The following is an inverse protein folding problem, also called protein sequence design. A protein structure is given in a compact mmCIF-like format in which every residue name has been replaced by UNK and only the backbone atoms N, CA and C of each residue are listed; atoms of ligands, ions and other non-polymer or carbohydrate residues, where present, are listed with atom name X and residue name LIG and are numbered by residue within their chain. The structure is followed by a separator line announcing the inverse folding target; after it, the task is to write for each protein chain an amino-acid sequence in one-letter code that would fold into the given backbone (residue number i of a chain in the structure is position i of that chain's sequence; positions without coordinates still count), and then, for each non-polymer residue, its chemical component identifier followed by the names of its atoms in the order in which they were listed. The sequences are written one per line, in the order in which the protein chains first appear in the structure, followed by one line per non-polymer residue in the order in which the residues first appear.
data_IF_950703506301
#
_entry.id   IF_950703506301
#
_cell.length_a   1.000
_cell.length_b   1.000
_cell.length_c   1.000
_cell.angle_alpha   90.00
_cell.angle_beta   90.00
_cell.angle_gamma   90.00
#
_symmetry.space_group_name_H-M   'P 1'
#
loop_
_entity.id
_entity.type
_entity.pdbx_description
1 polymer ?
#
# COMPACT_ATOMS: atom_id res chain seq x y z
N UNK A 1 -1.23 -4.32 23.16
CA UNK A 1 -2.15 -3.80 24.53
C UNK A 1 -2.31 -2.37 24.70
N UNK A 2 -3.27 -2.02 24.88
CA UNK A 2 -4.10 -0.85 24.64
C UNK A 2 -4.61 -0.77 26.62
N UNK A 3 -3.94 0.46 26.94
CA UNK A 3 -4.48 1.72 28.10
C UNK A 3 -4.56 2.55 28.01
N UNK A 4 -5.64 2.92 29.04
CA UNK A 4 -6.50 4.34 28.88
C UNK A 4 -5.40 5.95 29.36
N UNK A 5 -5.12 6.55 28.30
CA UNK A 5 -4.06 7.73 28.70
C UNK A 5 -4.81 8.53 30.04
N UNK A 6 -6.31 8.51 29.79
CA UNK A 6 -7.22 9.30 31.27
C UNK A 6 -7.00 9.20 32.09
N UNK A 7 -7.48 7.51 32.39
CA UNK A 7 -7.10 7.16 33.81
C UNK A 7 -5.77 7.03 34.61
N UNK A 8 -4.74 7.45 33.44
CA UNK A 8 -3.16 7.68 34.05
C UNK A 8 -2.88 6.18 35.26
N UNK A 9 -3.56 5.25 34.64
CA UNK A 9 -3.58 3.90 35.28
C UNK A 9 -3.11 2.72 34.32
N UNK A 10 -2.02 1.70 34.74
CA UNK A 10 -2.39 0.32 34.54
C UNK A 10 -2.14 -0.52 35.38
N UNK A 11 -2.82 -1.91 34.83
CA UNK A 11 -2.60 -2.87 36.28
C UNK A 11 -1.52 -3.37 36.14
N UNK A 12 -1.33 -4.65 37.02
CA UNK A 12 -0.16 -5.76 37.11
C UNK A 12 -0.67 -7.20 35.71
N UNK A 13 -1.96 -6.98 35.50
CA UNK A 13 -1.85 -7.95 34.69
C UNK A 13 -2.05 -7.37 33.43
N UNK A 14 -1.69 -6.34 32.99
CA UNK A 14 -1.25 -5.80 31.49
C UNK A 14 -0.17 -6.00 31.45
N UNK A 15 0.52 -5.91 32.21
CA UNK A 15 2.27 -5.91 32.67
C UNK A 15 2.71 -7.54 32.77
N UNK A 16 1.95 -8.55 32.98
CA UNK A 16 2.26 -9.84 33.17
C UNK A 16 2.02 -10.38 31.63
N UNK A 17 0.74 -9.78 30.95
CA UNK A 17 -0.03 -10.00 29.87
C UNK A 17 1.53 -9.86 28.54
N UNK A 18 1.94 -8.63 28.71
CA UNK A 18 2.83 -8.09 27.93
C UNK A 18 4.40 -9.34 27.86
N UNK A 19 4.48 -9.27 29.42
CA UNK A 19 5.75 -10.32 29.48
C UNK A 19 5.53 -11.84 29.19
N UNK A 20 3.85 -12.26 29.03
CA UNK A 20 3.82 -13.49 28.63
C UNK A 20 3.88 -13.59 27.34
N UNK A 21 3.56 -12.28 26.76
CA UNK A 21 3.48 -12.32 25.28
C UNK A 21 4.86 -12.20 24.56
N UNK A 22 5.33 -11.32 25.21
CA UNK A 22 7.14 -11.31 24.86
C UNK A 22 7.97 -12.88 25.03
N UNK A 23 7.59 -13.53 26.14
CA UNK A 23 8.46 -15.00 26.63
C UNK A 23 7.83 -15.85 25.71
N UNK A 24 6.85 -15.81 24.63
CA UNK A 24 6.27 -16.61 23.83
C UNK A 24 6.70 -16.22 21.98
N UNK A 25 7.81 -15.30 22.43
CA UNK A 25 8.24 -14.69 20.99
C UNK A 25 7.30 -13.68 20.22
N UNK A 26 6.01 -13.34 20.86
CA UNK A 26 5.11 -12.81 20.23
C UNK A 26 5.40 -10.80 20.57
N UNK A 27 5.77 -9.84 19.09
CA UNK A 27 5.93 -8.67 19.79
C UNK A 27 4.54 -7.66 20.34
N UNK A 28 4.93 -7.17 21.43
CA UNK A 28 3.84 -6.31 21.85
C UNK A 28 4.40 -4.58 21.85
N UNK A 29 3.29 -4.17 21.12
CA UNK A 29 2.74 -2.46 21.32
C UNK A 29 2.36 -2.11 22.27
N UNK A 30 2.77 -1.16 23.12
CA UNK A 30 1.59 -0.64 24.09
C UNK A 30 1.31 0.87 23.33
N UNK A 31 -0.14 1.17 23.76
CA UNK A 31 -0.94 2.21 23.45
C UNK A 31 -1.71 2.23 24.66
N UNK A 32 -0.89 3.94 24.27
CA UNK A 32 -1.94 5.09 25.09
C UNK A 32 -2.96 5.60 24.50
N UNK A 33 -4.21 5.25 24.77
CA UNK A 33 -5.56 5.52 24.03
C UNK A 33 -6.03 6.69 24.85
N UNK A 34 -6.88 7.86 24.10
CA UNK A 34 -7.60 8.96 24.53
C UNK A 34 -6.33 10.05 25.16
N UNK A 35 -5.41 9.91 24.58
CA UNK A 35 -3.76 10.65 25.16
C UNK A 35 -4.13 12.32 24.96
N UNK A 36 -4.06 13.15 25.55
CA UNK A 36 -4.84 14.45 25.61
C UNK A 36 -3.01 15.71 25.41
N UNK A 37 -2.32 14.99 25.92
CA UNK A 37 -1.04 15.47 25.77
C UNK A 37 0.02 14.33 24.95
N UNK A 38 0.54 14.71 24.12
CA UNK A 38 1.38 13.98 23.56
C UNK A 38 3.04 14.20 23.34
N UNK A 39 2.91 15.73 23.79
CA UNK A 39 4.85 15.83 24.39
C UNK A 39 5.16 15.95 25.93
N UNK A 40 4.31 16.23 26.79
CA UNK A 40 5.02 16.49 28.07
C UNK A 40 3.86 15.39 29.17
N UNK A 41 3.51 14.03 28.17
CA UNK A 41 3.40 12.95 28.92
C UNK A 41 3.85 12.14 30.34
N UNK A 42 3.57 12.75 31.45
CA UNK A 42 4.44 11.90 32.44
C UNK A 42 4.03 10.74 32.77
N UNK A 43 2.76 10.20 32.66
CA UNK A 43 2.18 8.94 32.58
C UNK A 43 2.72 8.14 31.23
N UNK A 44 2.67 8.73 30.14
CA UNK A 44 3.62 7.92 29.08
C UNK A 44 4.65 7.65 29.27
N UNK A 45 6.02 8.52 30.03
CA UNK A 45 7.14 7.65 30.82
C UNK A 45 7.16 6.32 31.58
N UNK A 46 6.09 6.73 32.81
CA UNK A 46 5.88 6.06 33.70
C UNK A 46 5.63 4.32 33.09
N UNK A 47 4.72 4.24 31.70
CA UNK A 47 4.74 3.06 30.87
C UNK A 47 5.72 2.64 30.74
N UNK A 48 6.51 3.73 29.74
CA UNK A 48 7.66 3.70 29.12
C UNK A 48 8.93 2.81 29.76
N UNK A 49 9.17 2.97 31.09
CA UNK A 49 9.68 2.63 31.87
C UNK A 49 9.34 0.94 32.73
N UNK A 50 7.91 1.00 32.69
CA UNK A 50 7.53 -0.89 33.37
C UNK A 50 7.39 -1.21 32.36
N UNK A 51 7.30 -0.68 31.14
CA UNK A 51 7.37 -1.96 30.02
C UNK A 51 8.44 -1.76 28.86
N UNK A 52 9.59 -1.36 29.48
CA UNK A 52 10.77 -1.37 28.81
C UNK A 52 11.11 -2.50 28.06
N UNK A 53 10.77 -3.39 28.61
CA UNK A 53 11.94 -4.85 28.84
C UNK A 53 10.75 -6.06 28.47
N UNK A 54 9.86 -5.54 28.01
CA UNK A 54 8.03 -6.45 27.35
C UNK A 54 7.10 -5.67 26.54
N UNK A 55 7.57 -4.68 25.60
CA UNK A 55 6.81 -3.98 24.98
C UNK A 55 7.91 -3.25 24.00
N UNK A 56 7.56 -3.41 22.59
CA UNK A 56 8.56 -3.08 21.34
C UNK A 56 8.63 -1.54 21.40
N UNK A 57 7.59 -1.21 21.68
CA UNK A 57 7.42 0.74 21.95
C UNK A 57 6.27 1.20 22.56
N UNK A 58 6.08 2.13 23.00
CA UNK A 58 4.47 2.83 23.73
C UNK A 58 4.15 3.80 22.46
N UNK A 59 3.12 3.78 22.03
CA UNK A 59 2.38 4.79 21.09
C UNK A 59 1.38 5.73 22.44
N UNK A 60 1.00 6.84 21.11
CA UNK A 60 0.50 7.32 22.10
C UNK A 60 -0.72 7.64 20.87
N UNK A 61 -2.21 7.81 21.24
CA UNK A 61 -3.26 7.71 20.31
C UNK A 61 -3.96 8.38 20.88
N UNK A 62 -4.76 9.44 19.51
CA UNK A 62 -6.10 9.91 20.01
C UNK A 62 -6.82 9.78 18.59
N UNK A 63 -7.75 8.42 18.73
CA UNK A 63 -8.07 8.35 17.87
C UNK A 63 -9.75 8.51 16.74
N UNK A 64 -10.20 9.77 17.48
CA UNK A 64 -11.24 10.27 17.03
C UNK A 64 -11.26 11.69 17.74
N UNK A 65 -11.85 12.44 16.93
CA UNK A 65 -11.78 14.16 17.11
C UNK A 65 -12.75 13.75 18.22
N UNK A 66 -12.55 15.30 19.18
CA UNK A 66 -13.01 15.15 20.42
C UNK A 66 -13.16 16.87 20.50
N UNK A 67 -14.56 16.98 20.50
CA UNK A 67 -14.77 18.85 20.80
C UNK A 67 -14.66 18.96 22.43
N UNK A 68 -14.24 20.27 22.34
CA UNK A 68 -13.59 20.58 23.52
C UNK A 68 -14.70 21.80 23.98
N UNK A 69 -15.57 21.94 25.40
CA UNK A 69 -16.58 22.75 25.36
C UNK A 69 -15.69 23.23 26.77
N UNK A 70 -16.73 24.65 26.76
CA UNK A 70 -16.43 25.76 27.75
C UNK A 70 -16.97 24.64 29.29
N UNK A 71 -16.02 24.90 30.42
CA UNK A 71 -16.06 24.25 31.79
C UNK A 71 -17.54 25.40 32.16
N UNK A 72 -17.86 26.50 32.37
CA UNK A 72 -18.44 27.48 32.43
C UNK A 72 -19.61 27.75 31.71
N UNK A 73 -19.38 27.34 30.34
CA UNK A 73 -20.60 27.09 29.31
C UNK A 73 -20.59 25.54 28.55
N UNK A 74 -21.39 24.87 29.28
CA UNK A 74 -21.38 23.53 28.21
C UNK A 74 -21.79 23.09 27.11
N UNK A 75 -22.09 24.08 26.85
CA UNK A 75 -23.20 24.46 25.08
C UNK A 75 -22.25 25.00 24.51
N UNK A 76 -21.16 26.38 25.09
CA UNK A 76 -20.16 26.41 23.98
C UNK A 76 -18.95 25.13 23.64
N UNK A 77 -18.53 25.35 22.22
CA UNK A 77 -17.54 24.78 21.90
C UNK A 77 -16.38 25.31 21.63
N UNK A 78 -15.59 25.35 22.72
CA UNK A 78 -13.83 26.00 22.43
C UNK A 78 -12.82 25.49 21.49
N UNK A 79 -13.13 24.14 21.34
CA UNK A 79 -12.13 23.86 20.24
C UNK A 79 -12.46 22.66 19.83
N UNK A 80 -11.66 22.00 19.35
CA UNK A 80 -11.74 20.41 18.33
C UNK A 80 -10.29 19.46 18.80
N UNK A 81 -9.94 18.91 19.40
CA UNK A 81 -8.75 18.05 19.44
C UNK A 81 -8.84 17.06 18.20
N UNK A 82 -7.80 17.00 17.45
CA UNK A 82 -7.97 16.06 16.47
C UNK A 82 -7.35 14.53 16.42
N UNK A 83 -7.32 14.03 15.34
CA UNK A 83 -6.78 12.41 15.66
C UNK A 83 -5.02 12.65 15.16
N UNK A 84 -4.81 12.02 16.37
CA UNK A 84 -3.31 12.00 15.91
C UNK A 84 -2.57 10.69 17.21
N UNK A 85 -1.34 10.21 16.35
CA UNK A 85 -0.63 9.29 16.87
C UNK A 85 -1.07 7.96 16.29
N UNK A 86 -2.13 7.93 14.90
CA UNK A 86 -2.17 6.66 14.40
C UNK A 86 -1.46 6.63 13.60
N UNK A 87 -0.46 7.09 12.53
CA UNK A 87 0.24 6.93 11.37
C UNK A 87 1.42 6.37 12.13
N UNK A 88 1.74 6.79 13.59
CA UNK A 88 3.27 5.89 14.58
C UNK A 88 2.57 4.74 14.81
N UNK A 89 1.37 4.27 15.06
CA UNK A 89 0.67 3.15 15.38
C UNK A 89 0.98 1.96 14.45
N UNK A 90 0.50 3.04 12.96
CA UNK A 90 0.34 2.02 11.87
C UNK A 90 2.02 2.04 11.33
N UNK A 91 3.07 2.68 11.63
CA UNK A 91 4.44 2.71 11.32
C UNK A 91 5.07 1.32 12.13
N UNK A 92 4.83 1.11 13.61
CA UNK A 92 5.38 0.47 14.54
C UNK A 92 5.02 -0.65 14.01
N UNK A 93 3.46 -0.86 14.17
CA UNK A 93 2.98 -2.23 13.80
C UNK A 93 3.58 -3.17 12.40
N UNK A 94 3.62 -2.13 11.24
CA UNK A 94 4.28 -2.60 10.11
C UNK A 94 6.09 -3.28 10.68
N UNK A 95 6.39 -2.55 11.14
CA UNK A 95 7.70 -2.70 11.61
C UNK A 95 8.15 -3.62 12.47
N UNK A 96 7.27 -4.58 13.22
CA UNK A 96 7.10 -5.86 13.74
C UNK A 96 6.39 -6.69 13.48
N UNK A 97 5.41 -6.74 12.63
CA UNK A 97 4.91 -7.82 12.35
C UNK A 97 5.98 -8.39 11.13
N UNK A 98 6.11 -9.98 11.16
CA UNK A 98 6.92 -10.84 10.70
C UNK A 98 6.65 -10.19 8.40
N UNK A 99 7.80 -10.54 8.16
CA UNK A 99 7.67 -10.24 6.82
C UNK A 99 6.77 -10.82 5.90
N UNK A 100 6.29 -12.27 5.93
CA UNK A 100 4.84 -13.05 5.63
C UNK A 100 3.68 -12.51 5.64
N UNK A 101 3.33 -11.61 7.08
CA UNK A 101 2.24 -11.16 6.93
C UNK A 101 2.39 -9.57 6.50
N UNK A 102 3.28 -8.73 6.31
CA UNK A 102 3.19 -7.44 5.98
C UNK A 102 2.48 -7.35 4.45
N UNK A 103 2.05 -8.23 3.68
CA UNK A 103 1.13 -8.09 2.75
C UNK A 103 -0.23 -7.81 3.26
N UNK A 104 -1.22 -8.99 4.02
CA UNK A 104 -1.76 -9.14 4.93
C UNK A 104 -2.13 -7.21 5.07
N UNK A 105 -1.22 -7.67 6.47
CA UNK A 105 -1.78 -6.22 7.28
C UNK A 105 -1.89 -4.95 6.12
N UNK A 106 -1.08 -4.58 4.77
CA UNK A 106 -1.07 -3.57 3.96
C UNK A 106 -2.26 -3.63 3.40
N UNK A 107 -2.89 -4.94 3.29
CA UNK A 107 -4.07 -4.87 2.20
C UNK A 107 -5.59 -4.96 3.43
N UNK A 108 -5.20 -4.81 4.21
CA UNK A 108 -6.45 -4.31 5.22
C UNK A 108 -6.39 -2.64 5.58
N UNK A 109 -5.48 -2.09 5.51
CA UNK A 109 -5.16 -1.00 5.70
C UNK A 109 -6.02 0.27 4.55
N UNK A 110 -6.79 1.26 5.93
CA UNK A 110 -7.80 2.28 4.81
C UNK A 110 -7.27 3.39 4.00
N UNK A 111 -7.46 3.45 2.75
CA UNK A 111 -6.54 4.05 2.00
C UNK A 111 -6.73 5.58 2.39
N UNK A 112 -7.57 5.75 2.99
CA UNK A 112 -7.91 6.92 4.26
C UNK A 112 -6.73 7.84 4.62
N UNK A 113 -5.92 7.03 5.49
CA UNK A 113 -4.72 7.35 6.35
C UNK A 113 -3.65 7.10 5.38
N UNK A 114 -2.97 8.36 5.25
CA UNK A 114 -1.75 8.69 4.47
C UNK A 114 -0.44 7.78 4.53
N UNK A 115 -0.31 7.40 5.99
CA UNK A 115 0.78 6.20 6.46
C UNK A 115 0.71 5.05 5.61
N UNK A 116 -0.76 4.88 5.35
CA UNK A 116 -0.85 3.37 5.34
C UNK A 116 -1.30 3.86 3.90
N UNK A 117 -1.70 4.24 2.90
CA UNK A 117 -1.45 4.53 1.85
C UNK A 117 -0.06 4.55 0.64
N UNK A 118 1.55 5.14 1.80
CA UNK A 118 2.69 4.64 1.94
C UNK A 118 3.27 3.53 1.62
N UNK A 119 2.16 2.68 3.07
CA UNK A 119 3.08 0.99 3.13
C UNK A 119 2.10 0.27 1.85
N UNK A 120 0.87 0.62 1.38
CA UNK A 120 0.47 0.26 0.30
C UNK A 120 1.35 0.25 -1.28
N UNK A 121 1.73 1.21 -1.00
CA UNK A 121 2.74 1.76 -2.49
C UNK A 121 3.64 0.92 -2.46
N UNK A 122 4.47 0.88 -1.21
CA UNK A 122 5.61 0.09 -1.01
C UNK A 122 5.26 -1.56 -1.30
N UNK A 123 4.44 -1.77 -0.91
CA UNK A 123 3.86 -3.14 -0.73
C UNK A 123 3.33 -3.46 -2.32
N UNK A 124 2.25 -2.39 -3.04
CA UNK A 124 2.32 -2.88 -4.21
C UNK A 124 3.68 -2.41 -5.62
N UNK A 125 4.87 -2.00 -5.16
CA UNK A 125 5.75 -1.62 -5.92
C UNK A 125 6.67 -3.07 -5.96
N UNK A 126 6.31 -4.21 -4.70
CA UNK A 126 7.23 -5.30 -3.94
C UNK A 126 6.60 -6.21 -5.75
N UNK A 127 5.36 -6.23 -6.03
CA UNK A 127 4.50 -6.80 -6.77
C UNK A 127 5.29 -6.77 -8.30
N UNK A 128 5.25 -5.25 -8.25
CA UNK A 128 5.83 -4.79 -9.74
C UNK A 128 7.38 -5.36 -10.05
N UNK A 129 7.75 -5.54 -8.90
CA UNK A 129 9.51 -6.15 -9.11
C UNK A 129 9.34 -7.70 -9.33
N UNK A 130 8.32 -8.29 -8.63
CA UNK A 130 8.03 -9.74 -8.77
C UNK A 130 8.08 -10.18 -10.11
N UNK A 131 6.26 -9.27 -10.70
CA UNK A 131 6.12 -9.36 -12.32
C UNK A 131 6.99 -9.20 -13.35
N UNK A 132 8.23 -8.03 -12.57
CA UNK A 132 9.02 -7.80 -13.96
C UNK A 132 10.23 -8.89 -13.52
N UNK A 133 10.45 -9.52 -12.83
CA UNK A 133 11.59 -10.74 -13.10
C UNK A 133 10.77 -12.18 -13.44
N UNK A 134 9.64 -12.21 -14.07
CA UNK A 134 8.90 -12.98 -14.23
C UNK A 134 8.65 -13.06 -15.61
N UNK A 135 8.56 -11.91 -15.92
CA UNK A 135 8.26 -11.59 -17.58
C UNK A 135 9.81 -11.10 -18.12
N UNK A 136 10.62 -11.38 -17.22
CA UNK A 136 11.69 -11.33 -17.83
C UNK A 136 12.30 -12.56 -17.89
N UNK A 137 11.77 -13.46 -17.17
CA UNK A 137 12.29 -14.89 -17.26
C UNK A 137 11.38 -15.73 -18.45
N UNK A 138 10.41 -15.62 -18.44
CA UNK A 138 9.51 -16.02 -19.42
C UNK A 138 9.81 -15.60 -20.74
N UNK A 139 10.15 -14.16 -21.13
CA UNK A 139 10.98 -13.55 -22.69
C UNK A 139 12.14 -14.58 -22.89
N UNK A 140 12.93 -14.58 -21.70
CA UNK A 140 14.08 -15.38 -21.96
C UNK A 140 14.12 -16.95 -22.37
N UNK A 141 12.43 -17.57 -22.76
CA UNK A 141 12.18 -19.11 -22.97
C UNK A 141 12.60 -18.72 -24.70
N UNK A 142 13.08 -19.06 -25.22
CA UNK A 142 12.95 -19.51 -26.63
C UNK A 142 11.73 -19.65 -27.47
N UNK A 143 10.61 -19.59 -26.98
CA UNK A 143 9.26 -20.06 -27.84
C UNK A 143 8.53 -19.04 -28.61
N UNK A 144 8.46 -19.66 -30.01
CA UNK A 144 8.51 -18.80 -30.73
C UNK A 144 6.75 -18.39 -31.31
N UNK A 145 6.24 -17.52 -31.34
CA UNK A 145 4.91 -16.71 -31.06
C UNK A 145 4.62 -16.50 -29.57
N UNK A 146 5.40 -16.64 -28.68
CA UNK A 146 4.65 -16.71 -27.21
C UNK A 146 4.74 -15.63 -26.38
N UNK A 147 5.41 -14.39 -27.42
CA UNK A 147 5.62 -13.21 -26.57
C UNK A 147 4.42 -12.52 -25.89
N UNK A 148 3.48 -12.00 -26.78
CA UNK A 148 2.45 -11.32 -26.65
C UNK A 148 1.04 -12.22 -25.26
N UNK A 149 1.34 -14.08 -25.86
CA UNK A 149 0.70 -14.79 -25.01
C UNK A 149 0.86 -15.26 -23.08
N UNK A 150 2.14 -14.83 -23.55
CA UNK A 150 2.53 -15.01 -21.94
C UNK A 150 2.92 -13.76 -21.17
N UNK A 151 3.13 -12.82 -21.65
CA UNK A 151 3.14 -11.19 -21.18
C UNK A 151 2.02 -10.74 -20.68
N UNK A 152 1.14 -11.27 -21.43
CA UNK A 152 -0.65 -10.38 -21.28
C UNK A 152 -0.89 -11.05 -19.93
N UNK A 153 -0.66 -12.28 -19.34
CA UNK A 153 -1.40 -13.05 -17.92
C UNK A 153 -0.65 -12.54 -16.73
N UNK A 154 0.91 -12.08 -17.30
CA UNK A 154 2.01 -11.84 -16.05
C UNK A 154 1.36 -10.33 -15.56
N UNK A 155 0.88 -9.62 -16.84
CA UNK A 155 0.51 -8.34 -16.40
C UNK A 155 -0.59 -8.20 -16.05
N UNK A 156 -2.02 -8.93 -16.72
CA UNK A 156 -3.10 -9.18 -15.90
C UNK A 156 -2.86 -9.37 -14.37
N UNK A 157 -2.36 -10.00 -14.21
CA UNK A 157 -1.85 -11.12 -12.82
C UNK A 157 -1.01 -9.92 -11.58
N UNK A 158 -0.76 -8.91 -12.17
CA UNK A 158 0.22 -8.04 -11.51
C UNK A 158 -0.35 -7.22 -11.11
N UNK A 159 -1.14 -6.67 -12.19
CA UNK A 159 -2.28 -5.67 -12.40
C UNK A 159 -3.38 -5.95 -11.01
N UNK A 160 -3.74 -6.86 -11.01
CA UNK A 160 -5.28 -7.24 -9.99
C UNK A 160 -3.98 -7.05 -8.74
N UNK A 161 -2.60 -7.72 -8.44
CA UNK A 161 -2.62 -7.73 -7.35
C UNK A 161 -2.46 -6.25 -6.18
N UNK A 162 -2.00 -4.86 -7.47
CA UNK A 162 -1.75 -3.90 -6.87
C UNK A 162 -3.67 -2.99 -6.82
N UNK A 163 -4.08 -3.46 -7.91
CA UNK A 163 -5.63 -3.39 -7.58
C UNK A 163 -6.24 -3.91 -5.93
N UNK A 164 -5.75 -5.47 -5.55
CA UNK A 164 -6.21 -5.94 -4.22
C UNK A 164 -5.63 -4.84 -3.25
N UNK A 165 -4.11 -4.66 -3.75
CA UNK A 165 -3.54 -3.76 -2.53
C UNK A 165 -3.84 -2.67 -1.82
N UNK A 166 -4.93 -1.74 -3.08
CA UNK A 166 -5.23 -0.57 -2.86
C UNK A 166 -7.00 -1.35 -2.18
N UNK A 167 -7.25 -1.95 -1.67
CA UNK A 167 -8.34 -2.42 -1.31
C UNK A 167 -9.46 -2.59 -2.60
N UNK A 168 -9.35 -2.57 -3.74
CA UNK A 168 -10.29 -2.80 -5.03
C UNK A 168 -10.62 -4.24 -5.50
N UNK A 169 -11.46 -4.47 -5.18
CA UNK A 169 -12.14 -5.88 -5.62
C UNK A 169 -12.95 -6.08 -7.40
N UNK A 170 -11.66 -6.24 -7.74
CA UNK A 170 -12.06 -6.24 -9.11
C UNK A 170 -12.11 -7.34 -9.59
N UNK A 171 -13.25 -7.71 -11.11
CA UNK A 171 -13.20 -8.74 -11.54
C UNK A 171 -11.77 -9.02 -12.41
N UNK A 172 -11.96 -10.70 -12.87
CA UNK A 172 -10.69 -10.75 -13.94
C UNK A 172 -11.78 -10.23 -15.04
N UNK A 173 -12.53 -10.22 -15.69
CA UNK A 173 -13.03 -9.91 -16.87
C UNK A 173 -12.92 -8.35 -17.21
N UNK A 174 -12.79 -7.11 -15.81
CA UNK A 174 -12.72 -5.54 -16.13
C UNK A 174 -11.21 -5.52 -16.01
N UNK A 175 -10.24 -6.39 -15.54
CA UNK A 175 -8.87 -6.59 -15.27
C UNK A 175 -8.20 -6.98 -16.86
N UNK A 176 -8.48 -8.10 -17.38
CA UNK A 176 -8.42 -8.42 -18.89
C UNK A 176 -8.75 -7.43 -19.51
N UNK A 177 -10.32 -7.21 -19.77
CA UNK A 177 -10.44 -5.40 -20.60
C UNK A 177 -9.73 -4.85 -20.50
N UNK A 178 -9.88 -3.82 -19.18
CA UNK A 178 -8.30 -3.10 -19.32
C UNK A 178 -7.46 -2.84 -19.57
N UNK A 179 -6.55 -4.57 -18.96
CA UNK A 179 -4.76 -4.55 -20.22
C UNK A 179 -4.95 -5.02 -21.46
N UNK A 180 -6.41 -6.16 -22.03
CA UNK A 180 -6.26 -5.79 -23.70
C UNK A 180 -6.77 -4.09 -24.05
N UNK A 181 -7.32 -3.40 -23.78
CA UNK A 181 -7.54 -2.47 -23.90
C UNK A 181 -6.28 -1.49 -24.26
N UNK A 182 -5.74 -1.37 -23.02
CA UNK A 182 -4.04 -0.67 -23.34
C UNK A 182 -3.13 -1.42 -24.47
N UNK A 183 -3.68 -2.90 -24.81
CA UNK A 183 -3.22 -3.46 -25.65
C UNK A 183 -3.43 -3.12 -27.33
N UNK A 184 -4.48 -2.34 -27.00
CA UNK A 184 -5.83 -1.87 -28.43
C UNK A 184 -6.08 -3.54 -28.85
N UNK A 185 -7.47 -3.05 -29.25
CA UNK A 185 -8.81 -3.30 -30.10
C UNK A 185 -8.26 -3.84 -31.61
N UNK A 186 -7.32 -4.10 -31.58
CA UNK A 186 -7.04 -4.85 -33.33
C UNK A 186 -5.80 -5.64 -33.37
N UNK A 187 -6.37 -7.05 -33.40
CA UNK A 187 -5.36 -7.94 -33.55
C UNK A 187 -4.05 -7.83 -33.09
N UNK A 188 -3.48 -9.03 -31.96
CA UNK A 188 -2.53 -9.23 -31.54
C UNK A 188 -1.00 -8.91 -32.10
N UNK A 189 -0.82 -9.04 -33.37
CA UNK A 189 0.43 -8.47 -34.10
C UNK A 189 0.78 -7.24 -34.29
N UNK A 190 -0.23 -6.21 -34.62
CA UNK A 190 0.00 -4.70 -35.28
C UNK A 190 -0.08 -4.33 -33.49
N UNK A 191 -0.65 -4.23 -32.79
CA UNK A 191 -0.68 -3.48 -31.93
C UNK A 191 0.11 -3.29 -30.68
N UNK A 192 1.23 -4.46 -30.34
CA UNK A 192 1.78 -4.76 -29.46
C UNK A 192 3.44 -3.90 -30.04
N UNK A 193 3.55 -3.66 -31.24
CA UNK A 193 4.24 -2.75 -31.55
C UNK A 193 4.02 -1.51 -31.31
N UNK A 194 2.69 -0.83 -31.07
CA UNK A 194 2.52 0.85 -31.22
C UNK A 194 2.47 0.95 -28.92
N UNK A 195 2.03 0.09 -28.65
CA UNK A 195 2.33 0.06 -27.07
C UNK A 195 3.64 -0.20 -26.38
N UNK A 196 4.08 -1.01 -27.31
CA UNK A 196 6.04 -1.21 -27.25
C UNK A 196 6.49 -0.23 -27.34
N UNK A 197 6.14 0.66 -28.34
CA UNK A 197 6.93 1.95 -28.77
C UNK A 197 6.70 2.66 -28.16
N UNK A 198 5.28 2.98 -27.52
CA UNK A 198 5.09 4.49 -26.76
C UNK A 198 5.78 4.27 -25.09
N UNK A 199 6.05 2.85 -24.67
CA UNK A 199 6.87 2.80 -23.89
C UNK A 199 8.43 2.24 -23.40
N UNK A 200 8.27 2.31 -24.74
CA UNK A 200 10.16 2.16 -25.17
C UNK A 200 10.51 3.47 -25.46
N UNK A 201 10.15 4.19 -25.34
CA UNK A 201 10.44 5.84 -26.11
C UNK A 201 10.45 6.77 -25.00
N UNK A 202 10.06 5.64 -23.37
CA UNK A 202 10.20 6.27 -22.25
C UNK A 202 11.25 5.51 -21.03
N UNK A 203 12.00 4.60 -22.00
CA UNK A 203 13.37 3.82 -21.87
C UNK A 203 14.24 4.28 -22.37
N UNK A 204 15.64 5.08 -22.21
CA UNK A 204 16.71 5.64 -22.98
C UNK A 204 17.28 4.42 -22.98
N UNK A 205 17.91 4.66 -24.52
CA UNK A 205 19.05 3.44 -24.35
C UNK A 205 18.28 1.96 -25.16
N UNK A 206 16.88 2.16 -24.99
CA UNK A 206 16.22 0.91 -26.19
C UNK A 206 16.07 1.05 -27.41
N UNK A 207 17.44 0.71 -28.08
CA UNK A 207 17.13 0.57 -29.88
C UNK A 207 16.27 0.13 -30.32
N UNK A 208 15.54 -0.23 -31.48
CA UNK A 208 14.70 -0.72 -32.49
C UNK A 208 14.43 -2.15 -32.17
N UNK A 209 13.20 -2.54 -31.87
CA UNK A 209 13.03 -4.29 -31.98
C UNK A 209 13.06 -4.72 -33.21
N UNK A 210 14.25 -5.68 -33.43
CA UNK A 210 14.64 -5.89 -34.61
C UNK A 210 14.09 -7.44 -34.63
N UNK A 211 13.31 -7.97 -35.58
CA UNK A 211 12.87 -9.82 -35.59
C UNK A 211 11.65 -9.79 -34.83
N UNK A 212 11.03 -9.34 -34.23
CA UNK A 212 9.46 -9.66 -33.96
C UNK A 212 9.47 -10.46 -32.36
N UNK A 213 10.68 -10.92 -31.92
CA UNK A 213 11.38 -11.37 -30.36
C UNK A 213 11.09 -10.18 -29.37
N UNK A 214 10.49 -10.03 -28.59
CA UNK A 214 10.35 -8.81 -27.33
C UNK A 214 11.96 -10.00 -26.43
N UNK A 215 12.99 -9.36 -26.17
CA UNK A 215 14.08 -9.49 -25.36
C UNK A 215 12.96 -9.95 -23.79
N UNK A 216 14.34 -10.50 -23.31
CA UNK A 216 13.42 -10.35 -21.95
C UNK A 216 14.18 -9.46 -21.03
N UNK A 217 15.27 -7.54 -21.37
CA UNK A 217 15.28 -6.93 -21.18
C UNK A 217 13.80 -5.82 -21.88
N UNK A 218 13.23 -6.00 -22.82
CA UNK A 218 12.05 -5.73 -23.44
C UNK A 218 10.38 -5.74 -22.53
N UNK A 219 10.93 -6.97 -21.96
CA UNK A 219 9.50 -7.37 -21.88
C UNK A 219 9.78 -6.80 -19.80
N UNK A 220 10.51 -7.06 -19.18
CA UNK A 220 11.24 -6.47 -17.53
C UNK A 220 10.38 -5.04 -17.87
N UNK A 221 10.75 -4.45 -18.45
CA UNK A 221 10.83 -2.71 -19.12
C UNK A 221 9.43 -2.47 -18.93
N UNK A 222 9.05 -3.20 -20.02
CA UNK A 222 7.40 -3.06 -20.23
C UNK A 222 6.10 -3.37 -18.92
N UNK A 223 6.97 -4.12 -18.57
CA UNK A 223 6.23 -4.94 -17.43
C UNK A 223 6.32 -3.80 -16.11
N UNK A 224 7.72 -3.56 -16.12
CA UNK A 224 8.12 -2.44 -14.54
C UNK A 224 7.31 -0.97 -15.06
N UNK A 225 7.57 -0.21 -16.54
CA UNK A 225 6.80 0.72 -16.52
C UNK A 225 5.36 0.79 -16.51
N UNK A 226 4.89 -0.92 -16.64
CA UNK A 226 2.98 -0.48 -16.55
C UNK A 226 2.85 -0.45 -15.33
N UNK A 227 3.56 -1.44 -14.59
CA UNK A 227 2.79 -1.58 -12.76
C UNK A 227 3.67 -0.43 -12.44
N UNK A 228 4.68 0.18 -12.14
CA UNK A 228 4.79 1.33 -11.52
C UNK A 228 3.86 2.67 -12.24
N UNK A 229 3.86 2.80 -13.13
CA UNK A 229 2.54 3.88 -13.67
C UNK A 229 1.11 3.54 -12.93
N UNK A 230 0.29 2.00 -12.72
CA UNK A 230 -0.30 2.00 -12.13
C UNK A 230 -0.40 2.54 -10.51
N UNK A 231 0.66 1.64 -10.27
CA UNK A 231 0.78 2.43 -8.33
C UNK A 231 0.58 3.31 -8.73
N UNK A 232 1.32 4.46 -9.50
CA UNK A 232 1.21 6.07 -9.41
C UNK A 232 -0.10 6.66 -9.35
N UNK A 233 -1.06 5.94 -10.17
CA UNK A 233 -2.24 6.18 -10.74
C UNK A 233 -2.98 6.15 -9.58
N UNK A 234 -3.07 4.66 -9.06
CA UNK A 234 -4.24 4.72 -7.93
C UNK A 234 -3.12 5.26 -6.47
N UNK A 235 -2.49 5.24 -6.42
CA UNK A 235 -1.99 6.42 -5.11
C UNK A 235 -2.76 7.70 -5.46
N UNK A 236 -2.19 8.31 -6.31
CA UNK A 236 -2.65 10.05 -6.78
C UNK A 236 -4.52 9.56 -6.57
N UNK A 237 -5.36 8.47 -6.97
CA UNK A 237 -7.19 8.72 -6.57
C UNK A 237 -6.95 8.22 -5.34
N UNK A 238 -6.35 7.15 -4.55
CA UNK A 238 -6.30 7.16 -3.22
C UNK A 238 -6.34 8.31 -2.24
N UNK A 239 -5.32 9.46 -2.63
CA UNK A 239 -5.18 10.35 -1.86
C UNK A 239 -5.99 11.39 -2.30
N UNK A 240 -6.64 11.61 -3.43
CA UNK A 240 -7.98 12.65 -3.87
C UNK A 240 -9.10 12.33 -3.22
N UNK A 241 -9.25 10.70 -2.95
CA UNK A 241 -10.56 10.28 -2.92
C UNK A 241 -11.12 10.83 -1.39
N UNK A 242 -12.35 11.42 -1.45
CA UNK A 242 -12.61 11.47 -0.23
C UNK A 242 -13.82 10.00 0.51
N UNK A 243 -14.58 9.62 -0.22
CA UNK A 243 -14.99 8.49 -0.20
C UNK A 243 -14.01 7.15 0.51
N UNK A 244 -12.87 7.45 -0.07
CA UNK A 244 -11.88 6.00 0.33
C UNK A 244 -12.01 5.14 -0.33
N UNK A 245 -12.62 5.34 -1.52
CA UNK A 245 -12.88 4.22 -2.68
C UNK A 245 -12.15 4.71 -3.79
N UNK A 246 -11.44 3.96 -4.64
CA UNK A 246 -10.92 4.03 -6.25
C UNK A 246 -12.21 3.12 -7.30
N UNK A 247 -12.21 4.39 -7.97
CA UNK A 247 -13.01 4.13 -8.89
C UNK A 247 -12.18 3.51 -10.21
N UNK A 248 -12.68 2.60 -10.87
CA UNK A 248 -11.37 1.49 -11.17
C UNK A 248 -11.62 1.97 -12.79
N UNK A 249 -12.61 2.60 -13.19
CA UNK A 249 -12.94 3.25 -14.36
C UNK A 249 -11.93 4.18 -14.74
N UNK A 250 -12.13 4.78 -13.93
CA UNK A 250 -10.93 6.23 -13.84
C UNK A 250 -9.80 5.68 -13.09
N UNK A 251 -9.42 4.77 -12.79
CA UNK A 251 -7.76 4.70 -12.94
C UNK A 251 -7.53 3.97 -14.24
N UNK A 252 -8.38 3.26 -14.85
CA UNK A 252 -8.07 2.19 -16.22
C UNK A 252 -7.94 3.43 -17.53
N UNK A 253 -8.69 4.51 -17.11
CA UNK A 253 -8.48 5.93 -18.10
C UNK A 253 -7.05 6.64 -18.00
N UNK A 254 -6.95 6.79 -16.82
CA UNK A 254 -5.91 7.64 -16.61
C UNK A 254 -4.58 6.92 -17.04
N UNK A 255 -4.30 5.37 -16.71
CA UNK A 255 -3.79 4.64 -16.97
C UNK A 255 -3.23 4.69 -18.56
N UNK A 256 -4.42 4.96 -19.09
CA UNK A 256 -4.65 4.32 -20.56
C UNK A 256 -3.71 5.91 -20.99
N UNK A 257 -4.39 7.39 -20.48
CA UNK A 257 -3.33 8.54 -21.02
C UNK A 257 -2.10 8.63 -20.59
N UNK A 258 -2.11 8.01 -19.65
CA UNK A 258 -0.21 7.96 -19.84
C UNK A 258 0.74 7.09 -20.17
N UNK A 259 0.56 6.02 -20.40
CA UNK A 259 0.89 4.68 -21.61
C UNK A 259 0.54 5.01 -22.91
N UNK A 260 -0.15 5.76 -23.28
CA UNK A 260 -0.87 5.95 -24.93
C UNK A 260 -0.26 7.44 -25.20
N UNK A 261 1.27 7.23 -25.54
CA UNK A 261 1.71 8.44 -26.64
C UNK A 261 2.52 7.83 -28.18
#
# INVERSE_FOLDING_TARGET
LCINDTGKRYENAELDIAKFLINKGIPVIVVLTKTNNFTNNEFAKEVEVAFKNYSHSVCLTRAIEETIYDEDEPDEIIGKRKVRGIDDLIQTSYEVIPEAQKKAFSNALSIKNKKALDIKKEQASKEVIAATAIAAAAAATPVPFSDAFTLVPIQVAMIAKISYTFGMDVSKVALTTMVTSLIGAGGAVFVGRTIVTGLLKMIPGVGSLVGGAISATTASAITKVLGDTYVLVLYKLATESKTGEIDFEMAAKLLKAKVSF
#
